data_IF_338322829408
#
_entry.id   IF_338322829408
#
_cell.length_a   1.000
_cell.length_b   1.000
_cell.length_c   1.000
_cell.angle_alpha   90.00
_cell.angle_beta   90.00
_cell.angle_gamma   90.00
#
_symmetry.space_group_name_H-M   'P 1'
#
loop_
_entity.id
_entity.type
_entity.pdbx_description
1 polymer ?
#
# COMPACT_ATOMS: atom_id res chain seq x y z
N UNK A 1 -33.59 14.17 9.91
CA UNK A 1 -32.69 13.94 10.22
C UNK A 1 -32.27 12.33 9.38
N UNK A 2 -33.63 11.60 8.98
CA UNK A 2 -33.58 10.00 9.19
C UNK A 2 -32.47 10.51 7.55
N UNK A 3 -32.51 11.08 6.42
CA UNK A 3 -31.47 11.25 5.49
C UNK A 3 -30.32 11.21 5.47
N UNK A 4 -29.82 11.36 6.99
CA UNK A 4 -28.51 12.24 6.87
C UNK A 4 -27.41 10.41 7.65
N UNK A 5 -26.66 10.22 7.39
CA UNK A 5 -25.78 9.19 7.90
C UNK A 5 -25.24 9.42 9.60
N UNK A 6 -26.00 7.91 10.80
CA UNK A 6 -26.09 7.77 11.76
C UNK A 6 -24.70 8.74 12.69
N UNK A 7 -23.42 8.62 11.91
CA UNK A 7 -22.30 9.24 12.46
C UNK A 7 -22.37 10.81 12.25
N UNK A 8 -23.05 10.98 11.00
CA UNK A 8 -22.77 12.51 10.67
C UNK A 8 -24.11 13.57 11.45
N UNK A 9 -24.63 12.98 12.16
CA UNK A 9 -26.13 13.64 12.62
C UNK A 9 -25.60 14.56 13.65
N UNK A 10 -24.38 14.73 14.66
CA UNK A 10 -24.50 15.63 15.51
C UNK A 10 -23.14 16.42 14.62
N UNK A 11 -22.77 16.27 13.55
CA UNK A 11 -21.93 17.36 13.10
C UNK A 11 -23.25 18.50 12.65
N UNK A 12 -24.14 17.45 11.65
CA UNK A 12 -25.66 18.10 11.35
C UNK A 12 -26.37 19.62 12.34
N UNK A 13 -26.36 18.87 13.56
CA UNK A 13 -27.07 19.56 14.53
C UNK A 13 -26.12 20.94 15.09
N UNK A 14 -25.03 20.28 15.38
CA UNK A 14 -23.83 21.60 15.71
C UNK A 14 -24.17 22.90 14.50
N UNK A 15 -24.50 22.45 13.13
CA UNK A 15 -24.56 23.00 12.11
C UNK A 15 -25.71 23.77 12.41
N UNK A 16 -26.61 23.57 12.84
CA UNK A 16 -28.05 24.14 13.17
C UNK A 16 -28.08 24.94 14.72
N UNK A 17 -27.42 24.22 15.41
CA UNK A 17 -26.79 25.83 16.02
C UNK A 17 -26.16 26.41 16.36
N UNK A 18 -25.01 26.54 15.37
CA UNK A 18 -24.31 27.28 15.15
C UNK A 18 -25.43 29.39 14.30
N UNK A 19 -26.10 28.02 13.42
CA UNK A 19 -27.45 29.32 12.92
C UNK A 19 -28.41 29.94 13.87
N UNK A 20 -28.59 28.80 14.91
CA UNK A 20 -29.66 29.83 15.93
C UNK A 20 -28.84 30.74 16.58
N UNK A 21 -27.15 30.35 16.78
CA UNK A 21 -26.21 31.35 17.88
C UNK A 21 -25.79 32.34 17.20
N UNK A 22 -26.44 33.08 16.00
CA UNK A 22 -26.32 34.19 15.18
C UNK A 22 -24.89 33.78 14.04
N UNK A 23 -23.93 32.80 13.81
CA UNK A 23 -23.34 32.55 13.03
C UNK A 23 -23.76 33.33 11.40
N UNK A 24 -23.07 33.53 10.90
CA UNK A 24 -23.44 34.68 9.74
C UNK A 24 -23.69 33.01 8.40
N UNK A 25 -22.24 32.53 8.95
CA UNK A 25 -22.13 31.18 7.70
C UNK A 25 -21.78 29.95 8.65
N UNK A 26 -21.86 28.95 8.01
CA UNK A 26 -21.21 27.73 8.13
C UNK A 26 -21.39 26.70 7.36
N UNK A 27 -20.21 25.85 7.15
CA UNK A 27 -20.49 24.62 6.08
C UNK A 27 -19.83 23.37 7.14
N UNK A 28 -20.61 22.22 6.53
CA UNK A 28 -20.26 20.45 6.91
C UNK A 28 -20.80 20.13 5.89
N UNK A 29 -19.57 18.90 5.56
CA UNK A 29 -19.93 17.74 4.48
C UNK A 29 -20.37 16.37 5.28
N UNK A 30 -21.24 15.90 4.33
CA UNK A 30 -22.02 14.81 5.15
C UNK A 30 -22.82 13.76 4.47
N UNK A 31 -22.48 12.62 4.48
CA UNK A 31 -22.86 11.44 3.78
C UNK A 31 -24.48 11.54 4.10
N UNK A 32 -25.18 11.65 2.86
CA UNK A 32 -26.37 11.94 2.65
C UNK A 32 -27.50 10.76 1.65
N UNK A 33 -28.50 10.35 2.26
CA UNK A 33 -28.69 9.62 1.50
C UNK A 33 -30.02 9.25 0.15
N UNK A 34 -29.72 8.85 -1.16
CA UNK A 34 -29.99 9.01 -1.93
C UNK A 34 -31.20 8.00 -2.54
N UNK A 35 -32.30 8.06 -2.59
CA UNK A 35 -32.74 6.43 -2.59
C UNK A 35 -32.87 5.47 -1.50
N UNK A 36 -32.96 4.54 -1.84
CA UNK A 36 -33.49 3.48 -1.10
C UNK A 36 -32.07 2.93 -0.27
N UNK A 37 -30.48 2.82 -0.70
CA UNK A 37 -29.55 2.53 -0.07
C UNK A 37 -28.40 2.84 0.02
N UNK A 38 -28.21 3.92 -0.98
CA UNK A 38 -26.82 4.56 -1.31
C UNK A 38 -26.75 6.01 -0.20
N UNK A 39 -25.78 5.85 0.06
CA UNK A 39 -25.20 7.57 0.39
C UNK A 39 -24.43 8.36 -0.51
N UNK A 40 -24.56 9.45 -0.31
CA UNK A 40 -23.92 10.24 -1.03
C UNK A 40 -22.94 11.42 -0.41
N UNK A 41 -21.82 11.59 -0.46
CA UNK A 41 -21.13 12.67 0.15
C UNK A 41 -21.98 14.04 -0.08
N UNK A 42 -22.32 15.22 0.43
CA UNK A 42 -22.87 16.13 0.11
C UNK A 42 -22.14 17.21 1.38
N UNK A 43 -21.86 18.57 0.35
CA UNK A 43 -21.35 19.70 1.14
C UNK A 43 -22.77 20.38 1.65
N UNK A 44 -23.02 20.65 2.92
CA UNK A 44 -24.58 21.33 3.06
C UNK A 44 -23.50 23.03 3.63
N UNK A 45 -24.26 23.99 3.05
CA UNK A 45 -23.84 25.22 3.68
C UNK A 45 -24.86 26.02 4.18
N UNK A 46 -24.84 26.77 4.86
CA UNK A 46 -25.73 28.10 5.58
C UNK A 46 -25.60 29.71 5.14
N UNK A 47 -26.25 30.37 4.82
CA UNK A 47 -25.74 31.77 5.26
C UNK A 47 -26.80 32.55 5.77
N UNK A 48 -26.79 32.95 6.89
CA UNK A 48 -27.95 34.26 7.55
C UNK A 48 -27.83 35.19 6.95
N UNK A 49 -28.90 35.84 6.44
CA UNK A 49 -29.27 37.00 5.63
C UNK A 49 -30.07 38.15 6.72
N UNK A 50 -29.12 38.97 7.10
CA UNK A 50 -29.81 40.29 7.67
C UNK A 50 -30.97 40.78 6.82
N UNK A 51 -32.37 41.07 7.51
CA UNK A 51 -33.17 42.29 7.00
C UNK A 51 -32.36 43.61 7.48
N UNK A 52 -33.11 44.15 6.07
CA UNK A 52 -32.62 45.55 6.03
C UNK A 52 -34.00 46.34 7.19
N UNK A 53 -34.48 45.91 8.22
CA UNK A 53 -34.99 46.79 9.17
C UNK A 53 -33.69 46.30 10.27
N UNK A 54 -32.59 45.80 11.04
CA UNK A 54 -31.55 46.02 11.42
C UNK A 54 -31.83 44.98 13.12
N UNK A 55 -32.55 43.80 12.86
CA UNK A 55 -32.81 43.33 14.23
C UNK A 55 -33.03 42.29 14.50
N UNK A 56 -33.29 41.52 13.20
CA UNK A 56 -33.66 39.82 13.83
C UNK A 56 -32.78 39.24 12.16
N UNK A 57 -32.17 37.92 12.45
CA UNK A 57 -32.19 36.81 11.04
C UNK A 57 -33.39 35.77 11.01
N UNK A 58 -34.21 36.69 10.10
CA UNK A 58 -35.21 35.63 10.26
C UNK A 58 -34.97 34.83 8.45
N UNK A 59 -34.06 35.25 7.88
CA UNK A 59 -33.81 34.14 6.34
C UNK A 59 -32.32 33.23 6.64
N UNK A 60 -32.55 31.80 5.97
CA UNK A 60 -31.12 30.94 6.08
C UNK A 60 -31.56 30.77 4.64
N UNK A 61 -30.69 30.71 3.98
CA UNK A 61 -30.09 30.53 2.47
C UNK A 61 -29.43 28.89 2.79
N UNK A 62 -29.73 28.05 3.09
CA UNK A 62 -29.51 26.85 2.45
C UNK A 62 -29.15 26.54 1.22
N UNK A 63 -27.37 25.76 1.15
CA UNK A 63 -26.83 25.17 -0.09
C UNK A 63 -26.73 24.09 0.24
N UNK A 64 -27.49 23.05 -0.18
CA UNK A 64 -26.67 21.60 -0.47
C UNK A 64 -26.14 21.50 -1.83
N UNK A 65 -25.13 21.07 -2.11
CA UNK A 65 -23.84 20.12 -3.32
C UNK A 65 -23.68 19.04 -3.43
N UNK A 66 -23.79 18.42 -4.06
CA UNK A 66 -23.32 16.74 -4.22
C UNK A 66 -21.76 17.29 -4.80
N UNK A 67 -20.80 16.47 -3.66
CA UNK A 67 -19.79 16.97 -3.83
C UNK A 67 -18.96 14.91 -4.14
N UNK A 68 -20.17 13.61 -4.25
CA UNK A 68 -19.68 12.51 -4.15
C UNK A 68 -18.22 12.54 -4.95
N UNK A 69 -18.55 12.99 -6.65
CA UNK A 69 -17.77 13.09 -7.53
C UNK A 69 -16.08 13.69 -7.20
N UNK A 70 -16.49 14.54 -6.31
CA UNK A 70 -15.17 15.66 -5.78
C UNK A 70 -14.54 14.29 -5.02
N UNK A 71 -15.56 14.10 -3.94
CA UNK A 71 -14.64 13.31 -2.92
C UNK A 71 -14.42 12.05 -3.52
N UNK A 72 -14.63 11.36 -4.64
CA UNK A 72 -14.33 9.88 -5.20
C UNK A 72 -13.04 10.31 -5.86
N UNK A 73 -12.89 11.52 -6.49
CA UNK A 73 -12.39 12.04 -7.14
C UNK A 73 -10.66 11.89 -6.05
N UNK A 74 -11.00 12.90 -5.27
CA UNK A 74 -9.90 13.33 -4.08
C UNK A 74 -9.21 11.86 -3.62
N UNK A 75 -10.56 10.95 -3.53
CA UNK A 75 -9.74 9.54 -2.70
C UNK A 75 -8.80 8.85 -3.67
N UNK A 76 -9.64 8.63 -4.74
CA UNK A 76 -9.00 8.45 -6.28
C UNK A 76 -7.14 9.30 -6.22
N UNK A 77 -7.55 10.04 -6.36
CA UNK A 77 -6.09 11.22 -6.52
C UNK A 77 -5.04 10.42 -5.37
N UNK A 78 -5.47 10.35 -4.04
CA UNK A 78 -4.69 10.28 -2.72
C UNK A 78 -4.18 8.85 -2.77
N UNK A 79 -5.23 7.67 -3.68
CA UNK A 79 -4.86 6.72 -3.45
C UNK A 79 -3.88 6.58 -4.68
N UNK A 80 -4.01 6.80 -5.87
CA UNK A 80 -2.77 7.04 -6.90
C UNK A 80 -1.74 7.70 -6.20
N UNK A 81 -1.56 8.75 -5.70
CA UNK A 81 -0.28 9.65 -4.80
C UNK A 81 0.18 8.40 -4.33
N UNK A 82 -0.03 7.22 -3.57
CA UNK A 82 -0.10 6.06 -2.53
C UNK A 82 1.01 4.96 -3.66
N UNK A 83 0.38 4.90 -4.82
CA UNK A 83 0.74 3.93 -5.50
C UNK A 83 1.61 4.06 -6.75
N UNK A 84 2.23 2.54 -7.33
CA UNK A 84 3.01 2.67 -8.40
C UNK A 84 1.95 2.50 -9.72
N UNK A 85 2.23 3.51 -10.57
CA UNK A 85 1.22 3.62 -11.65
C UNK A 85 1.32 2.61 -12.95
N UNK A 86 2.40 1.80 -12.74
CA UNK A 86 2.72 0.15 -13.82
C UNK A 86 2.06 -1.16 -12.96
N UNK A 87 1.97 -1.31 -11.64
CA UNK A 87 1.98 -2.52 -10.31
C UNK A 87 0.54 -2.13 -10.09
N UNK A 88 0.64 -0.76 -9.57
CA UNK A 88 -1.19 -0.36 -8.89
C UNK A 88 -0.46 -1.26 -7.23
N UNK A 89 0.32 -1.47 -7.13
CA UNK A 89 1.02 -2.09 -5.78
C UNK A 89 1.90 -0.76 -4.72
N UNK A 90 1.50 -0.51 -3.53
CA UNK A 90 2.39 0.78 -2.95
C UNK A 90 3.91 1.07 -3.36
N UNK A 91 3.88 2.40 -4.09
CA UNK A 91 5.41 2.71 -4.21
C UNK A 91 5.99 2.70 -2.49
N UNK A 92 7.50 3.20 -3.16
CA UNK A 92 8.36 3.09 -1.99
C UNK A 92 8.03 4.04 -0.49
N UNK A 93 7.71 4.86 -0.44
CA UNK A 93 7.04 5.53 0.43
C UNK A 93 6.14 4.98 1.33
N UNK A 94 4.80 5.21 0.34
CA UNK A 94 3.79 4.63 1.24
C UNK A 94 4.04 3.29 1.77
N UNK A 95 4.31 2.20 1.06
CA UNK A 95 4.92 0.82 1.53
C UNK A 95 5.44 0.71 2.87
N UNK A 96 6.90 2.44 3.03
CA UNK A 96 7.53 1.95 4.06
C UNK A 96 6.45 2.39 5.24
N UNK A 97 5.53 3.22 5.10
CA UNK A 97 5.07 4.26 6.20
C UNK A 97 3.74 3.11 6.98
N UNK A 98 3.38 2.28 5.70
CA UNK A 98 2.49 1.26 5.91
C UNK A 98 2.83 0.53 6.99
N UNK A 99 4.20 0.02 6.71
CA UNK A 99 4.68 -0.82 7.70
C UNK A 99 5.04 -0.42 8.94
N UNK A 100 6.05 0.69 8.53
CA UNK A 100 6.47 1.25 10.15
C UNK A 100 4.87 1.72 11.26
N UNK A 101 4.41 2.45 10.57
CA UNK A 101 2.91 2.40 10.92
C UNK A 101 1.72 1.24 11.63
N UNK A 102 2.70 -0.16 11.21
CA UNK A 102 2.15 -1.52 11.36
C UNK A 102 3.07 -1.51 12.80
N UNK A 103 3.93 -1.73 12.50
CA UNK A 103 5.05 -2.31 13.96
C UNK A 103 5.03 -1.31 15.01
N UNK A 104 4.58 0.08 14.64
CA UNK A 104 4.48 1.02 15.65
C UNK A 104 3.26 0.98 16.74
N UNK A 105 1.97 0.21 16.31
CA UNK A 105 1.37 -0.32 17.14
C UNK A 105 1.77 -1.02 18.35
N UNK A 106 0.87 0.01 19.62
CA UNK A 106 1.03 -0.31 20.58
C UNK A 106 0.41 -1.87 21.19
N UNK A 107 1.05 -2.79 21.66
CA UNK A 107 0.57 -3.66 21.96
C UNK A 107 0.85 -4.89 20.84
N UNK A 108 1.57 -4.90 20.20
CA UNK A 108 1.73 -5.37 18.41
C UNK A 108 2.31 -6.83 19.37
N UNK A 109 1.59 -7.85 18.99
CA UNK A 109 1.52 -9.16 19.11
C UNK A 109 1.99 -9.97 17.53
N UNK A 110 2.06 -11.00 18.29
CA UNK A 110 2.24 -12.05 16.85
C UNK A 110 3.50 -12.71 15.89
N UNK A 111 3.52 -12.86 15.21
CA UNK A 111 4.76 -13.13 14.44
C UNK A 111 4.36 -12.35 12.72
N UNK A 112 5.27 -11.73 12.54
CA UNK A 112 5.19 -11.05 11.00
C UNK A 112 6.27 -11.36 10.48
N UNK A 113 6.67 -11.41 9.16
CA UNK A 113 7.53 -11.65 8.20
C UNK A 113 7.71 -10.83 7.08
N UNK A 114 9.12 -9.54 7.14
CA UNK A 114 9.35 -8.55 6.19
C UNK A 114 10.12 -9.50 4.85
N UNK A 115 9.59 -9.40 3.49
CA UNK A 115 9.97 -9.97 2.57
C UNK A 115 10.70 -9.10 1.50
N UNK A 116 11.99 -8.97 1.15
CA UNK A 116 12.38 -9.02 -0.09
C UNK A 116 12.25 -9.47 -1.29
N UNK A 117 11.47 -8.95 -2.38
CA UNK A 117 11.51 -10.21 -3.53
C UNK A 117 12.10 -9.11 -4.76
N UNK A 118 13.04 -9.78 -5.24
CA UNK A 118 13.50 -9.26 -6.46
C UNK A 118 13.48 -10.46 -7.45
N UNK A 119 13.44 -9.96 -8.97
CA UNK A 119 13.32 -10.79 -9.91
C UNK A 119 14.16 -10.87 -10.37
N UNK A 120 15.01 -12.24 -10.64
CA UNK A 120 16.05 -12.63 -11.10
C UNK A 120 16.45 -12.19 -12.87
N UNK A 121 17.98 -11.50 -12.98
CA UNK A 121 17.94 -11.46 -14.36
C UNK A 121 17.00 -10.68 -15.17
N UNK A 122 16.26 -9.67 -14.06
CA UNK A 122 15.58 -8.55 -14.93
C UNK A 122 16.00 -7.48 -15.89
N UNK A 123 16.97 -7.25 -15.41
CA UNK A 123 18.16 -6.33 -16.31
C UNK A 123 18.47 -6.63 -17.13
N UNK A 124 18.88 -7.87 -17.34
CA UNK A 124 19.32 -8.65 -18.68
C UNK A 124 18.35 -9.02 -19.97
N UNK A 125 17.00 -9.03 -18.66
CA UNK A 125 15.95 -9.61 -19.95
C UNK A 125 15.81 -7.90 -20.46
N UNK A 126 15.73 -6.63 -19.60
CA UNK A 126 15.24 -5.16 -20.47
C UNK A 126 16.34 -5.14 -20.98
N UNK A 127 17.44 -5.53 -20.99
CA UNK A 127 18.74 -5.09 -22.05
C UNK A 127 18.51 -5.68 -23.50
N UNK A 128 18.42 -7.18 -23.51
CA UNK A 128 17.76 -8.30 -24.40
C UNK A 128 16.41 -7.51 -24.84
N UNK A 129 15.02 -7.38 -24.44
CA UNK A 129 13.61 -7.62 -25.28
C UNK A 129 13.32 -6.60 -24.77
N UNK A 130 13.53 -5.27 -24.34
CA UNK A 130 13.28 -3.58 -23.78
C UNK A 130 12.19 -3.63 -23.00
N UNK A 131 12.24 -2.27 -22.00
CA UNK A 131 11.27 -2.22 -21.18
C UNK A 131 10.12 -2.42 -21.29
N UNK A 132 9.65 -1.99 -22.58
CA UNK A 132 7.95 -2.25 -22.81
C UNK A 132 7.58 -3.63 -22.24
N UNK A 133 8.37 -4.50 -22.86
CA UNK A 133 8.58 -6.38 -22.41
C UNK A 133 8.75 -6.69 -20.68
N UNK A 134 9.87 -6.01 -20.26
CA UNK A 134 10.13 -6.28 -18.68
C UNK A 134 8.74 -5.54 -18.10
N UNK A 135 7.66 -4.57 -18.74
CA UNK A 135 6.87 -3.66 -17.73
C UNK A 135 5.19 -4.97 -18.05
N UNK A 136 5.58 -5.61 -18.75
CA UNK A 136 4.78 -6.75 -19.02
C UNK A 136 5.06 -7.72 -18.08
N UNK A 137 6.07 -8.31 -18.27
CA UNK A 137 7.18 -9.45 -17.13
C UNK A 137 6.11 -9.15 -15.51
N UNK A 138 6.68 -7.75 -15.00
CA UNK A 138 6.61 -7.15 -13.47
C UNK A 138 5.14 -7.58 -13.34
N UNK A 139 3.96 -6.52 -14.29
CA UNK A 139 2.76 -7.09 -14.15
C UNK A 139 2.01 -8.15 -13.93
N UNK A 140 2.99 -9.27 -14.78
CA UNK A 140 2.54 -10.53 -14.56
C UNK A 140 3.18 -10.88 -13.33
N UNK A 141 4.22 -10.97 -12.72
CA UNK A 141 4.62 -11.56 -11.36
C UNK A 141 3.92 -10.69 -10.32
N UNK A 142 3.37 -9.08 -10.19
CA UNK A 142 2.72 -9.00 -9.56
C UNK A 142 1.37 -9.64 -9.65
N UNK A 143 0.64 -9.68 -10.57
CA UNK A 143 -0.39 -10.31 -10.62
C UNK A 143 -1.00 -11.94 -9.98
N UNK A 144 0.28 -12.05 -10.11
CA UNK A 144 0.63 -13.87 -9.35
C UNK A 144 1.15 -13.70 -7.95
N UNK A 145 1.89 -12.60 -7.89
CA UNK A 145 2.12 -12.50 -6.38
C UNK A 145 0.94 -12.04 -5.04
N UNK A 146 0.12 -11.57 -6.13
CA UNK A 146 -1.48 -10.92 -5.32
C UNK A 146 -2.20 -12.43 -5.43
N UNK A 147 -2.48 -12.94 -6.31
CA UNK A 147 -2.63 -14.20 -6.00
C UNK A 147 -2.21 -15.47 -5.50
N UNK A 148 -1.06 -15.79 -5.00
CA UNK A 148 -0.50 -16.28 -3.80
C UNK A 148 -0.74 -15.76 -2.05
N UNK A 149 -0.83 -14.11 -2.56
CA UNK A 149 -1.26 -13.35 -0.78
C UNK A 149 -2.81 -13.56 -0.42
N UNK A 150 -3.30 -13.97 -1.56
CA UNK A 150 -4.86 -13.89 -1.30
C UNK A 150 -5.37 -14.23 0.00
N UNK A 151 -4.92 -15.08 0.43
CA UNK A 151 -5.63 -15.78 1.47
C UNK A 151 -4.84 -15.29 3.04
N UNK A 152 -3.49 -14.13 3.13
CA UNK A 152 -3.11 -13.58 4.01
C UNK A 152 -3.96 -12.35 4.13
N UNK A 153 -3.09 -11.57 5.76
CA UNK A 153 -2.71 -10.31 5.93
C UNK A 153 -1.99 -9.82 5.74
N UNK A 154 -1.95 -8.75 4.33
CA UNK A 154 -0.27 -8.40 3.79
C UNK A 154 -0.74 -7.11 3.34
N UNK A 155 0.83 -6.59 3.54
CA UNK A 155 1.16 -4.90 2.64
C UNK A 155 2.04 -5.32 2.07
N UNK A 156 2.08 -5.10 0.48
CA UNK A 156 2.38 -4.98 -0.41
C UNK A 156 2.88 -3.91 -1.37
N UNK A 157 3.98 -3.86 -1.72
CA UNK A 157 4.87 -2.26 -2.45
C UNK A 157 5.80 -2.63 -3.28
N UNK A 158 6.15 -1.96 -4.12
CA UNK A 158 7.03 -2.10 -5.21
C UNK A 158 8.19 -0.80 -4.48
N UNK A 159 9.58 -1.40 -4.38
CA UNK A 159 10.31 -0.25 -3.96
C UNK A 159 11.79 -0.08 -4.88
N UNK A 160 11.63 -0.96 -6.01
CA UNK A 160 12.79 -0.86 -7.11
C UNK A 160 12.05 -1.32 -8.35
N UNK A 161 12.81 -1.27 -9.23
CA UNK A 161 12.52 -1.92 -10.56
C UNK A 161 11.82 -3.11 -10.71
N UNK A 162 12.75 -3.85 -10.07
CA UNK A 162 12.58 -5.20 -10.05
C UNK A 162 12.08 -5.86 -8.42
N UNK A 163 12.47 -5.05 -7.82
CA UNK A 163 12.16 -5.20 -6.16
C UNK A 163 11.01 -4.87 -5.69
N UNK A 164 10.25 -5.88 -5.26
CA UNK A 164 8.99 -5.77 -4.22
C UNK A 164 8.87 -6.04 -3.13
N UNK A 165 8.77 -5.60 -2.24
CA UNK A 165 8.49 -5.49 -0.47
C UNK A 165 7.21 -6.32 0.06
N UNK A 166 6.95 -7.06 0.82
CA UNK A 166 5.89 -7.68 1.48
C UNK A 166 6.01 -7.96 2.55
N UNK A 167 4.96 -7.23 3.70
CA UNK A 167 4.62 -7.64 4.88
C UNK A 167 3.71 -8.83 5.01
N UNK A 168 3.97 -9.78 6.03
CA UNK A 168 3.19 -10.37 6.27
C UNK A 168 2.60 -10.54 7.79
N UNK A 169 1.31 -10.49 8.14
CA UNK A 169 0.82 -10.11 9.43
C UNK A 169 0.38 -11.54 10.09
N UNK A 170 0.78 -11.60 11.01
CA UNK A 170 0.57 -12.59 12.03
C UNK A 170 0.47 -14.18 11.32
N UNK A 171 1.79 -14.39 10.60
CA UNK A 171 1.65 -15.69 10.32
C UNK A 171 2.15 -16.51 11.01
N UNK A 172 1.41 -16.68 12.41
CA UNK A 172 1.62 -17.64 13.51
C UNK A 172 3.06 -18.20 14.02
N UNK A 173 3.65 -18.93 12.49
CA UNK A 173 4.95 -19.34 13.39
C UNK A 173 5.88 -19.62 12.33
N UNK A 174 7.32 -19.85 12.56
CA UNK A 174 8.38 -19.25 11.08
C UNK A 174 8.37 -20.46 10.29
N UNK A 175 8.04 -21.86 10.44
CA UNK A 175 7.75 -22.59 9.50
C UNK A 175 6.44 -22.50 8.61
N UNK A 176 5.40 -21.44 8.95
CA UNK A 176 4.34 -21.40 8.07
C UNK A 176 4.54 -20.01 6.92
N UNK A 177 6.07 -19.44 7.77
CA UNK A 177 7.07 -18.07 7.12
C UNK A 177 7.36 -18.95 5.90
N UNK A 178 8.18 -20.06 6.34
CA UNK A 178 9.15 -20.75 5.23
C UNK A 178 8.12 -21.25 4.56
N UNK A 179 6.85 -21.73 4.65
CA UNK A 179 6.18 -22.75 3.62
C UNK A 179 5.79 -21.57 2.71
N UNK A 180 4.94 -20.25 3.26
CA UNK A 180 4.51 -19.12 2.01
C UNK A 180 5.61 -19.00 1.51
N UNK A 181 6.70 -18.88 2.35
CA UNK A 181 7.97 -18.83 0.85
C UNK A 181 8.47 -19.23 -0.02
N UNK A 182 8.27 -20.62 -0.04
CA UNK A 182 8.72 -21.80 -0.48
C UNK A 182 7.53 -22.11 -1.73
N UNK A 183 6.12 -21.57 -1.69
CA UNK A 183 4.60 -21.29 -2.51
C UNK A 183 5.24 -20.13 -3.46
N UNK A 184 6.08 -19.01 -2.74
CA UNK A 184 6.01 -17.45 -3.70
C UNK A 184 7.57 -18.08 -4.64
N UNK A 185 7.97 -18.98 -4.05
CA UNK A 185 9.61 -19.07 -4.92
C UNK A 185 8.86 -19.99 -6.31
N UNK A 186 8.31 -21.13 -5.83
CA UNK A 186 7.76 -21.79 -6.85
C UNK A 186 6.84 -21.35 -7.35
N UNK A 187 6.25 -20.40 -7.19
CA UNK A 187 4.69 -19.95 -8.07
C UNK A 187 5.30 -18.57 -9.05
N UNK A 188 6.52 -17.99 -8.58
CA UNK A 188 7.02 -16.92 -9.19
C UNK A 188 8.09 -17.41 -10.26
N UNK A 189 8.66 -18.67 -10.34
CA UNK A 189 9.30 -19.02 -10.98
C UNK A 189 8.19 -20.12 -12.49
N UNK A 190 8.69 -19.39 -13.60
CA UNK A 190 7.67 -19.36 -14.77
C UNK A 190 8.43 -19.30 -15.96
N UNK A 191 8.26 -19.74 -17.09
CA UNK A 191 8.45 -19.64 -18.61
C UNK A 191 7.36 -18.75 -19.18
N UNK A 192 7.78 -17.59 -20.09
CA UNK A 192 7.24 -16.49 -20.73
C UNK A 192 7.69 -16.63 -21.84
N UNK A 193 6.82 -16.44 -22.84
CA UNK A 193 6.93 -16.31 -24.02
C UNK A 193 6.73 -14.85 -24.55
N UNK A 194 7.99 -14.34 -25.44
CA UNK A 194 8.75 -13.32 -26.28
C UNK A 194 8.29 -13.42 -27.52
N UNK A 195 8.93 -12.17 -27.68
CA UNK A 195 8.93 -12.07 -29.00
C UNK A 195 9.51 -13.16 -30.56
N UNK A 196 8.55 -13.36 -31.20
CA UNK A 196 8.87 -14.93 -32.29
C UNK A 196 9.15 -15.89 -31.33
N UNK A 197 7.99 -15.84 -30.08
CA UNK A 197 7.46 -17.47 -29.64
C UNK A 197 9.02 -18.38 -28.99
N UNK A 198 10.09 -17.19 -28.99
CA UNK A 198 11.05 -17.56 -27.84
C UNK A 198 10.70 -17.80 -26.43
N UNK A 199 11.08 -18.69 -25.75
CA UNK A 199 10.78 -19.17 -24.46
C UNK A 199 11.85 -18.07 -23.45
N UNK A 200 11.68 -17.89 -22.30
CA UNK A 200 12.37 -17.33 -21.63
C UNK A 200 11.96 -17.76 -19.99
N UNK A 201 12.85 -18.21 -19.00
CA UNK A 201 12.48 -19.06 -17.77
C UNK A 201 12.71 -17.44 -16.98
N UNK A 202 12.09 -17.57 -15.94
CA UNK A 202 12.60 -16.56 -15.19
C UNK A 202 12.28 -16.63 -13.89
N UNK A 203 12.45 -16.27 -12.73
CA UNK A 203 12.63 -16.77 -11.60
C UNK A 203 12.81 -15.44 -10.28
N UNK A 204 12.54 -15.61 -9.24
CA UNK A 204 12.72 -14.16 -8.06
C UNK A 204 13.34 -15.09 -6.86
N UNK A 205 14.00 -14.15 -6.44
CA UNK A 205 15.16 -14.76 -5.32
C UNK A 205 14.51 -13.65 -3.92
N UNK A 206 14.46 -14.10 -2.62
CA UNK A 206 13.84 -14.15 -1.90
C UNK A 206 14.37 -14.01 -0.24
N UNK A 207 15.03 -12.82 -0.24
CA UNK A 207 15.13 -12.61 1.51
C UNK A 207 14.20 -12.20 2.54
N UNK A 208 14.04 -12.61 3.86
CA UNK A 208 12.72 -12.44 4.89
C UNK A 208 13.81 -12.82 5.87
N UNK A 209 13.11 -11.34 6.89
CA UNK A 209 13.10 -11.46 8.40
C UNK A 209 12.03 -11.27 9.26
N UNK A 210 12.02 -11.95 10.14
CA UNK A 210 10.79 -11.82 11.27
C UNK A 210 10.47 -11.37 12.32
N UNK A 211 9.62 -10.87 12.41
CA UNK A 211 9.24 -9.85 13.93
C UNK A 211 8.93 -11.00 14.78
N UNK A 212 9.34 -10.85 16.01
CA UNK A 212 10.19 -9.83 16.83
C UNK A 212 11.47 -9.92 16.70
N UNK A 213 11.65 -11.19 16.27
CA UNK A 213 12.89 -12.01 16.69
C UNK A 213 13.97 -11.51 15.80
N UNK A 214 13.71 -10.80 14.69
CA UNK A 214 15.00 -10.40 13.87
C UNK A 214 15.31 -8.89 13.56
N UNK A 215 14.37 -8.19 14.64
CA UNK A 215 13.91 -6.84 14.87
C UNK A 215 12.57 -6.22 15.35
N UNK A 216 12.91 -5.21 15.46
CA UNK A 216 11.21 -4.93 15.96
C UNK A 216 10.94 -3.37 14.90
N UNK A 217 11.78 -3.07 14.54
CA UNK A 217 11.87 -1.68 13.27
C UNK A 217 11.79 -2.08 12.15
N UNK A 218 11.11 -1.02 10.67
CA UNK A 218 11.03 -1.34 9.99
C UNK A 218 12.55 -1.53 9.29
N UNK A 219 13.37 -0.38 9.58
CA UNK A 219 14.88 -0.42 9.23
C UNK A 219 15.83 -1.69 9.76
N UNK A 220 15.77 -2.31 11.11
CA UNK A 220 16.19 -3.30 11.24
C UNK A 220 15.87 -4.71 10.46
N UNK A 221 14.06 -4.54 10.62
CA UNK A 221 13.88 -5.90 9.27
C UNK A 221 13.91 -5.46 7.98
N UNK A 222 14.32 -5.02 7.79
CA UNK A 222 14.77 -4.25 6.40
C UNK A 222 16.08 -4.97 6.28
N UNK A 223 16.79 -4.34 6.80
CA UNK A 223 18.30 -4.77 6.59
C UNK A 223 18.66 -6.39 6.76
N UNK A 224 17.96 -6.79 7.91
CA UNK A 224 17.96 -8.32 8.07
C UNK A 224 17.47 -8.61 6.87
N UNK A 225 16.41 -8.51 6.04
CA UNK A 225 15.94 -8.98 4.84
C UNK A 225 16.56 -9.01 3.52
N UNK A 226 17.34 -7.55 3.54
CA UNK A 226 18.49 -7.79 2.32
C UNK A 226 19.37 -8.21 2.50
N UNK A 227 20.12 -8.47 3.85
CA UNK A 227 20.61 -9.71 3.96
C UNK A 227 21.01 -11.03 3.43
N UNK A 228 19.73 -11.71 4.10
CA UNK A 228 18.91 -12.70 3.56
C UNK A 228 18.68 -12.63 1.77
N UNK A 229 18.62 -11.80 1.43
CA UNK A 229 18.12 -11.79 -0.12
C UNK A 229 19.28 -11.67 -1.10
N UNK A 230 21.08 -11.22 -0.50
CA UNK A 230 22.04 -11.13 -0.92
C UNK A 230 22.51 -12.25 -1.03
N UNK A 231 22.31 -12.86 -0.08
CA UNK A 231 23.03 -14.84 0.32
C UNK A 231 22.28 -15.03 -0.70
N UNK A 232 21.16 -15.27 -1.00
CA UNK A 232 20.17 -16.07 -2.32
C UNK A 232 20.67 -16.35 -3.24
N UNK A 233 20.93 -14.58 -3.70
CA UNK A 233 21.69 -14.49 -5.19
C UNK A 233 23.21 -15.14 -5.08
N UNK A 234 23.66 -14.88 -4.06
CA UNK A 234 24.85 -15.55 -4.15
C UNK A 234 25.30 -17.01 -4.15
N UNK A 235 24.27 -17.84 -3.79
CA UNK A 235 23.90 -18.89 -3.61
C UNK A 235 23.01 -19.83 -4.94
N UNK A 236 22.46 -19.34 -5.72
CA UNK A 236 21.61 -19.43 -7.50
C UNK A 236 20.55 -19.00 -7.70
N UNK A 237 20.89 -18.19 -6.79
CA UNK A 237 19.08 -17.29 -7.54
C UNK A 237 17.87 -18.39 -7.01
N UNK A 238 16.95 -18.31 -7.60
CA UNK A 238 15.35 -18.66 -7.26
C UNK A 238 14.97 -19.47 -6.25
N UNK A 239 15.18 -18.94 -5.05
CA UNK A 239 15.01 -19.78 -3.88
C UNK A 239 14.87 -18.84 -2.95
N UNK A 240 14.64 -18.60 -1.82
CA UNK A 240 14.82 -18.16 -0.44
C UNK A 240 15.55 -18.12 0.59
N UNK A 241 15.39 -17.28 1.50
CA UNK A 241 16.16 -17.28 2.93
C UNK A 241 15.56 -16.83 4.17
N UNK A 242 15.52 -17.06 5.22
CA UNK A 242 15.29 -16.47 5.98
C UNK A 242 16.33 -16.12 6.80
N UNK A 243 16.79 -14.66 7.09
CA UNK A 243 17.91 -13.90 8.42
C UNK A 243 17.85 -15.19 9.34
N UNK A 244 19.40 -15.21 9.47
CA UNK A 244 20.28 -15.73 10.50
C UNK A 244 21.01 -15.05 10.83
N UNK A 245 21.39 -14.92 11.94
CA UNK A 245 22.87 -14.24 12.70
C UNK A 245 23.94 -14.36 12.21
N UNK A 246 24.11 -15.99 11.64
CA UNK A 246 25.12 -16.69 11.35
C UNK A 246 25.82 -15.47 9.41
N UNK A 247 24.67 -14.77 9.13
CA UNK A 247 25.25 -13.88 7.55
C UNK A 247 25.37 -12.89 7.81
N UNK A 248 25.60 -12.34 9.25
CA UNK A 248 25.62 -11.28 9.63
C UNK A 248 27.25 -10.50 8.95
N UNK A 249 28.26 -11.02 8.35
CA UNK A 249 29.21 -11.00 7.63
C UNK A 249 29.01 -10.57 6.18
N UNK A 250 27.35 -10.65 5.84
CA UNK A 250 27.63 -10.04 4.78
C UNK A 250 27.33 -9.25 4.74
N UNK A 251 27.38 -8.14 3.62
CA UNK A 251 27.24 -6.69 3.60
C UNK A 251 26.07 -6.96 2.57
N UNK A 252 24.55 -5.81 3.09
CA UNK A 252 23.59 -5.93 2.45
C UNK A 252 23.84 -4.96 1.13
N UNK A 253 23.02 -5.22 0.28
CA UNK A 253 22.86 -4.80 -0.94
C UNK A 253 23.00 -3.46 -1.00
N UNK A 254 22.17 -2.53 -0.06
CA UNK A 254 22.06 -1.56 0.01
C UNK A 254 23.73 -0.68 0.67
N UNK A 255 24.89 -1.71 0.78
CA UNK A 255 25.88 -1.36 1.02
C UNK A 255 26.94 -1.31 0.23
N UNK A 256 26.38 -2.29 -0.74
CA UNK A 256 27.18 -2.54 -2.35
C UNK A 256 27.41 -1.67 -3.07
N UNK A 257 26.09 -0.81 -3.75
CA UNK A 257 26.00 -0.07 -4.59
C UNK A 257 26.99 1.31 -5.17
N UNK A 258 28.00 1.26 -4.14
CA UNK A 258 29.17 2.17 -4.24
C UNK A 258 30.21 1.96 -5.41
N UNK A 259 30.54 1.23 -5.46
CA UNK A 259 31.84 0.25 -6.37
C UNK A 259 31.25 -0.09 -8.01
N UNK A 260 30.83 0.68 -8.52
CA UNK A 260 31.48 1.51 -10.29
C UNK A 260 32.35 1.06 -10.50
N UNK A 261 33.35 -0.14 -11.15
CA UNK A 261 34.39 -0.42 -11.83
C UNK A 261 34.05 0.73 -13.03
N UNK A 262 35.28 1.34 -12.78
CA UNK A 262 35.85 2.33 -13.48
C UNK A 262 36.10 2.21 -15.05
#
# INVERSE_FOLDING_TARGET
MERVHPDDRDTVAGLFEACRTGHKKGSAQIRFRNGAEAYLWVQIQFSALPLASGSATERILGRMTDIDEQWNMQDKLKMQALTDPLTSLFHKGAVKDSIDSFLRCDGLQGIHALAIIDIDHFKDFNDTFGHSRGDVVLIQFVTTLRKLLADTDHVVGRVGGDELLVLLKDVGTVERTADLARRLTVGLHRTITVDHGIERELSASLGIAVYPQDGTTYDVLFEAADKALYHVKKHGRNNFHLYDSAIDAIPSKAGVEEEKPR
#
